data_IF_245641962834
#
_entry.id   IF_245641962834
#
_cell.length_a   1.000
_cell.length_b   1.000
_cell.length_c   1.000
_cell.angle_alpha   90.00
_cell.angle_beta   90.00
_cell.angle_gamma   90.00
#
_symmetry.space_group_name_H-M   'P 1'
#
loop_
_entity.id
_entity.type
_entity.pdbx_description
1 polymer ?
#
# COMPACT_ATOMS: atom_id res chain seq x y z
N UNK A 1 7.04 -44.60 -31.41
CA UNK A 1 6.06 -43.99 -31.23
C UNK A 1 4.94 -43.80 -32.04
N UNK A 2 3.41 -44.58 -31.95
CA UNK A 2 2.73 -44.85 -33.11
C UNK A 2 2.13 -43.07 -33.25
N UNK A 3 2.36 -42.75 -34.48
CA UNK A 3 1.47 -41.73 -35.03
C UNK A 3 0.37 -42.17 -36.01
N UNK A 4 -0.50 -42.32 -35.17
CA UNK A 4 -1.46 -42.51 -36.10
C UNK A 4 -2.47 -41.13 -36.89
N UNK A 5 -2.65 -41.51 -37.67
CA UNK A 5 -3.37 -40.52 -38.18
C UNK A 5 -4.98 -39.88 -38.23
N UNK A 6 -5.31 -41.11 -38.10
CA UNK A 6 -6.64 -40.91 -37.89
C UNK A 6 -7.85 -40.38 -37.23
N UNK A 7 -8.51 -39.80 -37.53
CA UNK A 7 -9.74 -38.56 -36.95
C UNK A 7 -9.91 -39.52 -35.67
N UNK A 8 -10.19 -40.69 -35.69
CA UNK A 8 -10.54 -41.34 -34.29
C UNK A 8 -9.50 -40.90 -33.07
N UNK A 9 -7.98 -41.57 -33.66
CA UNK A 9 -7.61 -41.77 -32.61
C UNK A 9 -7.28 -40.11 -31.86
N UNK A 10 -6.88 -38.86 -32.83
CA UNK A 10 -7.11 -37.55 -32.71
C UNK A 10 -8.52 -37.16 -31.61
N UNK A 11 -9.30 -37.79 -32.08
CA UNK A 11 -10.22 -37.36 -31.09
C UNK A 11 -10.44 -38.04 -29.78
N UNK A 12 -10.10 -39.51 -29.44
CA UNK A 12 -9.78 -40.11 -28.20
C UNK A 12 -8.91 -39.27 -27.78
N UNK A 13 -7.33 -39.09 -28.01
CA UNK A 13 -6.36 -38.31 -27.47
C UNK A 13 -7.09 -36.76 -26.72
N UNK A 14 -8.48 -36.33 -27.57
CA UNK A 14 -8.69 -34.92 -27.05
C UNK A 14 -9.39 -35.17 -26.48
N UNK A 15 -10.22 -36.51 -26.21
CA UNK A 15 -11.32 -36.66 -24.73
C UNK A 15 -10.20 -36.56 -23.95
N UNK A 16 -8.91 -37.81 -23.90
CA UNK A 16 -8.41 -38.11 -22.72
C UNK A 16 -7.74 -36.70 -21.89
N UNK A 17 -7.15 -35.54 -22.89
CA UNK A 17 -6.61 -34.58 -22.34
C UNK A 17 -7.85 -33.47 -21.34
N UNK A 18 -8.53 -33.46 -22.14
CA UNK A 18 -10.48 -32.81 -21.89
C UNK A 18 -10.88 -33.39 -20.50
N UNK A 19 -10.28 -34.33 -20.43
CA UNK A 19 -10.98 -35.03 -18.93
C UNK A 19 -9.71 -34.78 -17.86
N UNK A 20 -8.05 -35.11 -18.37
CA UNK A 20 -7.57 -34.46 -17.18
C UNK A 20 -7.45 -33.26 -17.02
N UNK A 21 -7.21 -32.21 -18.25
CA UNK A 21 -7.55 -30.68 -17.86
C UNK A 21 -8.77 -29.94 -17.17
N UNK A 22 -9.96 -30.73 -16.78
CA UNK A 22 -11.36 -30.81 -16.11
C UNK A 22 -10.41 -31.24 -14.59
N UNK A 23 -10.25 -32.40 -14.49
CA UNK A 23 -9.69 -32.71 -13.45
C UNK A 23 -8.69 -32.33 -12.27
N UNK A 24 -7.57 -31.56 -13.44
CA UNK A 24 -7.00 -30.58 -12.41
C UNK A 24 -7.53 -29.25 -12.65
N UNK A 25 -8.26 -28.77 -13.52
CA UNK A 25 -9.13 -27.61 -12.99
C UNK A 25 -9.74 -27.96 -11.63
N UNK A 26 -10.56 -28.63 -11.26
CA UNK A 26 -11.55 -29.04 -10.50
C UNK A 26 -10.70 -29.20 -8.88
N UNK A 27 -9.79 -29.91 -9.20
CA UNK A 27 -8.81 -29.98 -8.08
C UNK A 27 -8.11 -28.54 -7.89
N UNK A 28 -7.62 -28.25 -8.54
CA UNK A 28 -7.15 -26.89 -8.19
C UNK A 28 -7.82 -25.58 -7.20
N UNK A 29 -8.83 -25.62 -8.38
CA UNK A 29 -9.84 -24.76 -7.80
C UNK A 29 -10.33 -25.33 -6.11
N UNK A 30 -10.84 -26.66 -5.98
CA UNK A 30 -11.29 -26.89 -4.60
C UNK A 30 -10.39 -26.82 -3.75
N UNK A 31 -8.84 -27.17 -3.92
CA UNK A 31 -8.06 -26.90 -2.76
C UNK A 31 -7.67 -25.04 -2.52
N UNK A 32 -7.53 -24.51 -3.50
CA UNK A 32 -7.20 -22.88 -3.22
C UNK A 32 -8.83 -22.72 -2.65
N UNK A 33 -10.11 -22.92 -2.88
CA UNK A 33 -11.22 -22.54 -2.21
C UNK A 33 -10.79 -23.01 -0.99
N UNK A 34 -10.34 -23.93 -0.10
CA UNK A 34 -9.81 -24.80 1.14
C UNK A 34 -9.43 -23.57 1.70
N UNK A 35 -8.25 -23.72 1.26
CA UNK A 35 -7.00 -22.82 2.21
C UNK A 35 -7.80 -21.22 2.06
N UNK A 36 -8.62 -20.57 1.04
CA UNK A 36 -8.93 -18.82 1.23
C UNK A 36 -10.06 -19.58 2.32
N UNK A 37 -11.18 -20.37 2.24
CA UNK A 37 -12.05 -20.23 3.47
C UNK A 37 -11.09 -20.58 5.36
N UNK A 38 -9.97 -21.62 4.98
CA UNK A 38 -8.97 -21.80 6.52
C UNK A 38 -8.56 -20.12 6.69
N UNK A 39 -8.69 -19.21 6.14
CA UNK A 39 -7.67 -18.08 6.47
C UNK A 39 -9.16 -16.81 7.43
N UNK A 40 -10.56 -17.31 7.17
CA UNK A 40 -11.41 -16.50 7.58
C UNK A 40 -11.22 -16.08 9.04
N UNK A 41 -11.16 -14.01 8.91
CA UNK A 41 -10.35 -13.53 10.29
C UNK A 41 -8.99 -13.63 10.33
N UNK A 42 -8.06 -13.76 9.42
CA UNK A 42 -6.45 -13.69 9.28
C UNK A 42 -6.50 -13.28 8.17
N UNK A 43 -6.32 -12.03 7.92
CA UNK A 43 -5.86 -11.49 6.36
C UNK A 43 -4.68 -11.60 6.20
N UNK A 44 -3.57 -11.84 6.78
CA UNK A 44 -1.75 -11.98 6.93
C UNK A 44 -1.98 -13.38 5.64
N UNK A 45 -2.28 -14.35 6.39
CA UNK A 45 -2.56 -16.09 5.58
C UNK A 45 -3.52 -15.87 4.26
N UNK A 46 -4.52 -14.76 4.25
CA UNK A 46 -5.38 -14.38 3.15
C UNK A 46 -4.37 -14.10 2.07
N UNK A 47 -3.70 -13.20 2.52
CA UNK A 47 -2.72 -12.28 1.28
C UNK A 47 -1.37 -13.19 0.91
N UNK A 48 -1.34 -14.37 1.61
CA UNK A 48 -0.12 -15.32 1.83
C UNK A 48 -0.43 -16.11 0.76
N UNK A 49 -1.75 -17.10 0.41
CA UNK A 49 -2.62 -17.53 -0.30
C UNK A 49 -2.57 -16.68 -1.62
N UNK A 50 -3.02 -15.55 -1.20
CA UNK A 50 -3.23 -14.68 -2.93
C UNK A 50 -1.80 -14.32 -3.48
N UNK A 51 -0.69 -14.30 -2.93
CA UNK A 51 0.81 -14.16 -3.34
C UNK A 51 0.98 -15.47 -3.84
N UNK A 52 0.65 -16.62 -3.26
CA UNK A 52 0.77 -18.22 -4.30
C UNK A 52 0.07 -18.42 -5.35
N UNK A 53 -1.22 -17.82 -5.51
CA UNK A 53 -1.63 -17.55 -6.91
C UNK A 53 -1.14 -16.55 -8.29
N UNK A 54 -1.03 -15.72 -7.44
CA UNK A 54 -0.55 -14.65 -8.68
C UNK A 54 1.02 -14.97 -8.70
N UNK A 55 1.77 -16.30 -8.33
CA UNK A 55 3.06 -16.56 -9.07
C UNK A 55 3.88 -15.40 -8.90
N UNK A 56 3.91 -14.72 -8.14
CA UNK A 56 5.02 -13.81 -7.56
C UNK A 56 5.74 -14.48 -7.01
N UNK A 57 6.87 -14.98 -7.69
CA UNK A 57 8.34 -15.19 -7.07
C UNK A 57 8.37 -13.75 -6.55
N UNK A 58 8.31 -14.27 -4.94
CA UNK A 58 8.25 -12.94 -4.31
C UNK A 58 10.11 -12.55 -4.43
N UNK A 59 10.21 -11.65 -5.28
CA UNK A 59 11.85 -10.89 -5.50
C UNK A 59 12.12 -10.42 -4.22
N UNK A 60 13.35 -11.57 -3.52
CA UNK A 60 13.91 -11.03 -2.70
C UNK A 60 14.22 -9.05 -2.99
N UNK A 61 13.68 -8.32 -1.97
CA UNK A 61 14.05 -7.17 -2.55
C UNK A 61 14.97 -6.46 -1.84
N UNK A 62 15.84 -6.94 -1.36
CA UNK A 62 17.34 -7.33 -0.58
C UNK A 62 18.16 -7.34 -1.99
N UNK A 63 19.58 -6.72 -2.26
CA UNK A 63 20.19 -7.83 -3.00
C UNK A 63 20.58 -8.55 -2.76
N UNK A 64 20.91 -9.87 -3.81
CA UNK A 64 21.30 -10.60 -3.49
C UNK A 64 22.94 -10.90 -2.90
N UNK A 65 22.90 -10.66 -1.65
CA UNK A 65 24.21 -10.71 -0.20
C UNK A 65 24.00 -12.46 0.03
N UNK A 66 25.49 -12.79 0.55
CA UNK A 66 25.84 -13.92 0.72
C UNK A 66 25.91 -13.96 2.31
N UNK A 67 26.05 -12.67 2.69
CA UNK A 67 26.64 -12.72 4.32
C UNK A 67 25.86 -11.36 4.99
N UNK A 68 25.62 -11.66 5.81
CA UNK A 68 24.02 -10.39 6.88
C UNK A 68 25.44 -9.10 7.32
N UNK A 69 26.18 -9.79 7.54
CA UNK A 69 27.50 -8.52 8.63
C UNK A 69 27.65 -6.78 6.97
N UNK A 70 27.94 -8.22 5.81
CA UNK A 70 27.85 -6.96 4.41
C UNK A 70 26.98 -6.32 4.21
N UNK A 71 25.65 -6.66 4.15
CA UNK A 71 24.43 -6.12 3.91
C UNK A 71 24.00 -5.10 5.00
N UNK A 72 24.40 -5.58 5.87
CA UNK A 72 24.12 -4.61 7.04
C UNK A 72 24.67 -3.50 7.32
N UNK A 73 26.58 -3.28 6.31
CA UNK A 73 26.82 -2.22 6.20
C UNK A 73 26.71 -1.51 4.97
N UNK A 74 26.35 -2.28 3.96
CA UNK A 74 25.86 -1.12 2.76
C UNK A 74 24.32 -0.94 2.92
N UNK A 75 23.68 -1.39 4.00
CA UNK A 75 22.44 -0.49 4.14
C UNK A 75 22.35 0.99 5.47
N UNK A 76 23.97 0.72 6.04
CA UNK A 76 24.15 1.83 6.54
C UNK A 76 25.18 2.84 5.69
N UNK A 77 25.59 2.35 4.97
CA UNK A 77 26.46 3.48 3.81
C UNK A 77 25.49 4.21 2.90
N UNK A 78 24.31 3.43 2.76
CA UNK A 78 23.61 3.85 1.47
C UNK A 78 22.42 5.01 2.30
N UNK A 79 21.76 4.76 3.23
CA UNK A 79 21.22 5.88 4.24
C UNK A 79 22.56 6.89 4.41
N UNK A 80 23.65 6.52 4.70
CA UNK A 80 24.08 7.79 5.42
C UNK A 80 24.39 8.81 4.23
N UNK A 81 24.85 8.06 2.47
CA UNK A 81 24.78 8.80 1.74
C UNK A 81 23.87 9.75 0.98
N UNK A 82 22.60 9.17 1.40
CA UNK A 82 21.20 9.66 1.12
C UNK A 82 21.08 10.55 2.04
N UNK A 83 21.40 10.67 3.32
CA UNK A 83 21.02 12.00 4.14
C UNK A 83 22.13 13.14 3.36
N UNK A 84 23.62 12.67 3.27
CA UNK A 84 24.59 13.80 3.26
C UNK A 84 24.28 14.53 1.56
N UNK A 85 23.85 13.60 0.33
CA UNK A 85 22.85 13.91 -0.91
C UNK A 85 21.71 14.99 -0.23
N UNK A 86 21.11 14.54 0.27
CA UNK A 86 19.88 15.62 0.69
C UNK A 86 20.52 16.73 1.41
N UNK A 87 20.98 16.90 2.46
CA UNK A 87 21.65 18.26 2.90
C UNK A 87 22.05 19.11 1.90
N UNK A 88 23.06 18.05 0.65
CA UNK A 88 23.36 19.22 -0.47
C UNK A 88 22.59 19.60 -0.81
N UNK A 89 21.45 18.71 -1.73
CA UNK A 89 20.20 19.32 -2.50
C UNK A 89 19.78 20.76 -1.63
N UNK A 90 19.42 20.18 -0.80
CA UNK A 90 18.62 21.41 0.50
C UNK A 90 19.38 22.46 0.39
N UNK A 91 20.50 22.93 0.79
CA UNK A 91 21.64 23.71 1.04
C UNK A 91 22.29 24.78 -0.22
N UNK A 92 21.76 23.81 -1.72
CA UNK A 92 21.96 24.24 -3.14
C UNK A 92 20.47 25.07 -3.58
N UNK A 93 19.63 24.76 -2.66
CA UNK A 93 18.57 25.70 -2.85
C UNK A 93 18.96 27.59 -2.56
N UNK A 94 19.21 28.10 -2.99
CA UNK A 94 19.19 29.41 -3.21
C UNK A 94 17.81 29.70 -3.86
N UNK A 95 16.47 30.19 -1.89
CA UNK A 95 15.86 30.69 -2.26
C UNK A 95 15.97 32.50 -2.08
N UNK A 96 15.55 32.84 -3.29
CA UNK A 96 15.56 34.52 -3.64
C UNK A 96 13.96 34.88 -2.81
N UNK A 97 14.17 35.41 -1.37
CA UNK A 97 13.07 36.23 -0.90
C UNK A 97 11.90 36.55 -1.63
N UNK A 98 11.02 36.42 -1.74
CA UNK A 98 9.87 37.21 -2.76
C UNK A 98 9.98 38.52 -1.93
N UNK A 99 10.40 39.20 -3.30
CA UNK A 99 9.80 40.69 -3.12
C UNK A 99 8.92 41.30 -2.35
N UNK A 100 8.59 41.23 -1.44
CA UNK A 100 7.40 41.50 -0.82
C UNK A 100 7.09 42.75 -0.38
N UNK A 101 6.55 43.59 -1.54
CA UNK A 101 5.54 44.59 -1.52
C UNK A 101 5.13 44.86 -0.25
N UNK A 102 5.72 45.03 1.23
CA UNK A 102 5.14 45.08 2.67
C UNK A 102 4.71 46.34 2.45
N UNK A 103 3.24 46.52 1.91
CA UNK A 103 2.69 48.07 2.46
C UNK A 103 2.48 48.10 3.37
N UNK A 104 2.56 49.03 4.45
CA UNK A 104 2.21 49.32 5.47
C UNK A 104 0.67 48.90 5.92
N UNK A 105 0.05 47.89 6.60
CA UNK A 105 -1.26 48.12 6.64
C UNK A 105 -1.86 48.77 7.63
N UNK A 106 -2.56 49.36 7.12
CA UNK A 106 -3.64 50.66 7.51
C UNK A 106 -4.17 50.18 9.04
N UNK A 107 -4.65 48.82 8.73
CA UNK A 107 -5.05 47.85 10.16
C UNK A 107 -3.75 48.06 10.77
N UNK A 108 -4.01 49.13 11.97
CA UNK A 108 -2.65 48.40 13.38
C UNK A 108 -3.76 48.28 14.27
N UNK A 109 -3.46 46.71 14.74
CA UNK A 109 -4.04 46.22 15.70
C UNK A 109 -3.37 46.21 17.26
N UNK A 110 -4.50 47.21 17.71
CA UNK A 110 -3.45 48.08 19.08
C UNK A 110 -4.19 47.14 20.47
N UNK A 111 -4.40 45.95 19.89
CA UNK A 111 -4.68 44.73 21.43
C UNK A 111 -4.90 43.97 20.95
N UNK A 112 -4.81 42.58 21.73
CA UNK A 112 -5.39 41.16 21.84
C UNK A 112 -5.65 41.02 23.15
N UNK A 113 -6.82 40.28 22.88
CA UNK A 113 -7.46 39.79 24.04
C UNK A 113 -7.97 38.21 24.16
N UNK A 114 -7.76 37.66 25.39
CA UNK A 114 -8.15 36.07 25.71
C UNK A 114 -8.86 35.48 25.04
N UNK A 115 -9.10 35.04 24.15
CA UNK A 115 -10.35 34.21 23.84
C UNK A 115 -10.84 33.37 24.99
N UNK A 116 -12.04 33.24 24.78
CA UNK A 116 -13.08 32.31 26.08
C UNK A 116 -13.22 31.20 25.33
N UNK A 117 -13.38 29.89 26.14
CA UNK A 117 -14.13 28.61 26.05
C UNK A 117 -15.19 28.81 25.09
N UNK A 118 -16.23 30.06 25.05
CA UNK A 118 -17.31 30.55 24.39
C UNK A 118 -17.04 30.10 22.89
N UNK A 119 -15.90 31.67 22.96
CA UNK A 119 -15.77 31.87 21.51
C UNK A 119 -15.28 30.75 20.66
N UNK A 120 -14.28 29.69 21.31
CA UNK A 120 -13.74 28.58 20.81
C UNK A 120 -14.95 27.85 20.63
N UNK A 121 -15.56 27.51 21.14
CA UNK A 121 -17.51 26.90 20.58
C UNK A 121 -17.78 27.55 19.81
N UNK A 122 -18.24 28.76 19.65
CA UNK A 122 -18.95 29.20 18.65
C UNK A 122 -17.97 29.11 17.31
N UNK A 123 -16.54 29.68 17.04
CA UNK A 123 -16.05 29.11 15.85
C UNK A 123 -16.07 27.18 15.48
N UNK A 124 -16.09 27.13 16.41
CA UNK A 124 -15.72 25.13 16.00
C UNK A 124 -17.53 24.90 16.00
N UNK A 125 -18.37 25.40 16.30
CA UNK A 125 -19.88 25.58 15.89
C UNK A 125 -20.49 25.73 14.30
N UNK A 126 -19.65 26.94 13.89
CA UNK A 126 -19.93 27.80 12.76
C UNK A 126 -18.71 27.18 11.75
N UNK A 127 -18.12 26.22 11.77
CA UNK A 127 -17.36 25.83 11.01
C UNK A 127 -18.12 24.69 10.21
N UNK A 128 -18.22 24.20 9.27
CA UNK A 128 -19.12 23.52 8.32
C UNK A 128 -18.61 22.04 8.50
N UNK A 129 -19.70 21.01 8.85
CA UNK A 129 -18.80 20.24 8.59
C UNK A 129 -18.76 19.19 7.56
N UNK A 130 -17.93 19.28 6.65
CA UNK A 130 -17.17 19.07 5.95
C UNK A 130 -16.79 17.48 6.25
N UNK A 131 -17.71 16.70 6.18
CA UNK A 131 -17.57 15.20 6.29
C UNK A 131 -17.14 14.41 5.24
N UNK A 132 -15.75 14.83 5.35
CA UNK A 132 -15.22 13.32 4.32
C UNK A 132 -15.72 12.46 4.60
N UNK A 133 -16.03 11.32 3.78
CA UNK A 133 -16.34 10.31 3.86
C UNK A 133 -15.69 8.94 4.31
N UNK A 134 -14.89 9.04 5.61
CA UNK A 134 -14.54 8.25 6.32
C UNK A 134 -14.69 8.62 8.17
N UNK A 135 -16.10 8.02 8.78
CA UNK A 135 -16.19 8.58 10.26
C UNK A 135 -17.15 7.70 10.63
N UNK A 136 -17.57 6.27 10.24
CA UNK A 136 -18.63 5.09 11.38
C UNK A 136 -17.43 4.92 12.42
N UNK A 137 -17.39 5.03 13.30
CA UNK A 137 -16.85 5.16 15.19
C UNK A 137 -16.77 6.37 16.31
N UNK A 138 -17.85 6.78 16.51
CA UNK A 138 -17.48 7.06 18.19
C UNK A 138 -19.40 7.60 18.60
N UNK A 139 -20.08 6.39 18.14
CA UNK A 139 -21.38 6.70 19.12
C UNK A 139 -22.12 5.91 19.82
N UNK A 140 -21.43 5.68 20.66
CA UNK A 140 -22.02 4.12 22.00
C UNK A 140 -20.54 4.79 23.08
N UNK A 141 -20.99 5.64 23.94
CA UNK A 141 -20.31 5.35 25.55
C UNK A 141 -20.83 6.57 25.82
N UNK A 142 -22.34 6.38 26.16
CA UNK A 142 -23.40 6.96 27.50
C UNK A 142 -24.80 6.46 27.43
N UNK A 143 -24.62 4.92 28.44
CA UNK A 143 -25.69 4.82 28.85
C UNK A 143 -24.97 3.99 30.33
#
# INVERSE_FOLDING_TARGET
>A
MLQSQRKSDKDGYREICNKYTKLLHDCKHLYYTEQINQCAGDSRKLFQVFTLLCNKKQECPLPPQNDSETLANDFGDFFCRKIDLLREEIDSIHMVPPQINCYPSEILLHSFSTVTESDVRAVIMSSSSASGSHSHMAAEVMH
#
